data_IF_407964039998
#
_entry.id   IF_407964039998
#
_cell.length_a   1.000
_cell.length_b   1.000
_cell.length_c   1.000
_cell.angle_alpha   90.00
_cell.angle_beta   90.00
_cell.angle_gamma   90.00
#
_symmetry.space_group_name_H-M   'P 1'
#
loop_
_entity.id
_entity.type
_entity.pdbx_description
1 polymer ?
#
# COMPACT_ATOMS: atom_id res chain seq x y z
N UNK A 1 10.45 -6.90 11.74
CA UNK A 1 10.25 -5.43 10.94
C UNK A 1 9.38 -5.00 11.46
N UNK A 2 9.14 -3.31 11.96
CA UNK A 2 8.44 -2.70 12.16
C UNK A 2 7.26 -2.73 11.54
N UNK A 3 6.93 -2.64 10.08
CA UNK A 3 5.61 -3.02 9.32
C UNK A 3 5.57 -4.16 9.20
N UNK A 4 6.04 -5.10 9.11
CA UNK A 4 5.29 -6.85 9.60
C UNK A 4 4.22 -6.81 10.89
N UNK A 5 5.11 -6.09 11.65
CA UNK A 5 4.25 -5.92 13.21
C UNK A 5 3.18 -4.97 13.24
N UNK A 6 3.02 -3.84 11.82
CA UNK A 6 1.95 -3.58 11.98
C UNK A 6 1.50 -4.13 11.21
N UNK A 7 1.26 -5.11 10.16
CA UNK A 7 0.68 -5.29 8.88
C UNK A 7 -0.08 -7.02 9.88
N UNK A 8 0.88 -7.11 11.12
CA UNK A 8 0.40 -8.34 12.03
C UNK A 8 -0.67 -7.51 12.75
N UNK A 9 -0.56 -6.57 13.50
CA UNK A 9 -1.45 -5.86 14.40
C UNK A 9 -2.75 -5.84 14.06
N UNK A 10 -2.36 -4.94 12.23
CA UNK A 10 -3.89 -4.66 11.81
C UNK A 10 -4.77 -5.86 10.86
N UNK A 11 -3.98 -6.63 10.79
CA UNK A 11 -4.67 -7.38 10.46
C UNK A 11 -5.60 -8.21 11.87
N UNK A 12 -4.81 -8.69 12.85
CA UNK A 12 -5.46 -9.42 13.79
C UNK A 12 -6.61 -8.19 14.60
N UNK A 13 -6.82 -6.73 15.32
CA UNK A 13 -7.50 -5.98 14.92
C UNK A 13 -8.79 -5.95 14.61
N UNK A 14 -8.32 -6.27 12.68
CA UNK A 14 -9.44 -6.12 12.10
C UNK A 14 -10.34 -7.57 11.12
N UNK A 15 -9.66 -8.33 11.74
CA UNK A 15 -10.16 -9.98 12.01
C UNK A 15 -11.22 -10.13 12.58
N UNK A 16 -11.09 -9.50 14.03
CA UNK A 16 -11.89 -10.15 15.04
C UNK A 16 -13.75 -9.53 14.82
N UNK A 17 -13.24 -8.44 14.03
CA UNK A 17 -14.88 -7.57 13.92
C UNK A 17 -15.81 -8.09 12.62
N UNK A 18 -15.40 -8.47 11.82
CA UNK A 18 -16.77 -8.85 10.49
C UNK A 18 -16.38 -9.77 9.74
N UNK A 19 -16.64 -10.90 9.87
CA UNK A 19 -17.06 -12.00 9.19
C UNK A 19 -17.42 -12.16 7.73
N UNK A 20 -16.96 -10.89 6.81
CA UNK A 20 -17.73 -10.51 5.60
C UNK A 20 -16.79 -9.41 4.85
N UNK A 21 -16.46 -8.92 5.61
CA UNK A 21 -15.13 -7.35 4.92
C UNK A 21 -13.99 -8.31 4.30
N UNK A 22 -14.23 -8.24 2.80
CA UNK A 22 -12.96 -8.34 2.19
C UNK A 22 -11.41 -6.84 1.92
N UNK A 23 -10.75 -7.23 2.96
CA UNK A 23 -10.35 -5.59 3.18
C UNK A 23 -9.55 -5.49 1.74
N UNK A 24 -9.79 -4.63 0.96
CA UNK A 24 -9.25 -4.57 -0.39
C UNK A 24 -8.14 -3.20 -0.11
N UNK A 25 -8.41 -3.01 1.17
CA UNK A 25 -7.09 -1.93 1.54
C UNK A 25 -6.59 -2.18 2.60
N UNK A 26 -5.15 -1.69 3.16
CA UNK A 26 -4.20 -2.24 4.12
C UNK A 26 -4.38 -1.59 4.95
N UNK A 27 -4.74 0.29 4.89
CA UNK A 27 -5.24 0.97 5.72
C UNK A 27 -6.32 1.58 4.80
N UNK A 28 -7.30 1.98 6.73
CA UNK A 28 -8.45 2.83 5.74
C UNK A 28 -8.14 3.87 6.90
N UNK A 29 -7.45 5.22 6.07
CA UNK A 29 -7.77 6.39 6.97
C UNK A 29 -9.34 7.23 7.47
N UNK A 30 -10.41 6.83 6.33
CA UNK A 30 -11.50 7.50 6.34
C UNK A 30 -12.45 6.29 5.83
N UNK A 31 -13.65 6.38 6.10
CA UNK A 31 -15.09 5.53 5.10
C UNK A 31 -14.46 5.52 3.65
N UNK A 32 -14.13 6.65 2.86
CA UNK A 32 -13.81 7.07 1.66
C UNK A 32 -12.83 7.21 1.01
N UNK A 33 -11.43 6.55 1.95
CA UNK A 33 -9.85 7.38 1.86
C UNK A 33 -9.02 5.54 2.38
N UNK A 34 -8.72 4.73 1.58
CA UNK A 34 -7.68 3.99 1.96
C UNK A 34 -6.14 4.31 1.65
N UNK A 35 -5.19 3.80 2.63
CA UNK A 35 -3.64 3.53 1.82
C UNK A 35 -3.40 2.44 1.72
N UNK A 36 -2.33 2.33 0.73
CA UNK A 36 -1.99 0.59 0.35
C UNK A 36 -0.42 0.96 0.56
N UNK A 37 0.53 0.13 1.09
CA UNK A 37 1.44 -0.02 1.52
C UNK A 37 2.28 -1.29 0.58
N UNK A 38 3.43 -1.12 -0.24
CA UNK A 38 4.24 -1.46 -1.07
C UNK A 38 5.76 -1.29 -0.56
N UNK A 39 6.28 -2.51 -0.64
CA UNK A 39 8.11 -2.83 -0.07
C UNK A 39 8.49 -2.94 -1.92
N UNK A 40 9.38 -2.09 -2.47
CA UNK A 40 9.84 -2.34 -3.40
C UNK A 40 10.29 -4.17 -3.51
N UNK A 41 11.26 -4.48 -2.44
CA UNK A 41 12.02 -5.75 -2.62
C UNK A 41 10.97 -6.69 -2.64
N UNK A 42 9.60 -6.65 -1.90
CA UNK A 42 8.47 -7.44 -1.83
C UNK A 42 8.21 -7.31 -3.78
N UNK A 43 7.53 -6.19 -4.08
CA UNK A 43 7.58 -6.21 -5.60
C UNK A 43 8.48 -6.80 -6.33
N UNK A 44 9.49 -6.66 -6.06
CA UNK A 44 10.95 -7.67 -6.73
C UNK A 44 10.40 -9.07 -6.90
N UNK A 45 10.29 -9.43 -5.72
CA UNK A 45 9.50 -11.00 -5.29
C UNK A 45 8.29 -11.01 -6.27
N UNK A 46 7.36 -10.59 -6.25
CA UNK A 46 6.19 -10.91 -6.63
C UNK A 46 5.60 -9.48 -7.62
N UNK A 47 5.90 -9.35 -9.28
CA UNK A 47 5.89 -8.13 -9.78
C UNK A 47 4.17 -8.16 -10.01
N UNK A 48 3.37 -9.52 -9.82
CA UNK A 48 2.13 -9.69 -10.33
C UNK A 48 1.00 -9.16 -8.70
N UNK A 49 1.89 -9.16 -7.77
CA UNK A 49 0.90 -8.83 -6.54
C UNK A 49 0.18 -7.62 -6.24
N UNK A 50 0.75 -6.55 -7.25
CA UNK A 50 0.29 -5.36 -7.01
C UNK A 50 -1.02 -4.54 -7.98
N UNK A 51 -0.60 -5.41 -9.22
CA UNK A 51 -1.50 -5.86 -10.31
C UNK A 51 -3.07 -6.06 -9.60
N UNK A 52 -3.08 -7.51 -9.24
CA UNK A 52 -3.83 -7.80 -8.33
C UNK A 52 -4.69 -7.00 -6.99
N UNK A 53 -3.84 -6.67 -6.64
CA UNK A 53 -4.55 -5.66 -5.46
C UNK A 53 -4.90 -4.45 -5.99
N UNK A 54 -4.26 -3.99 -7.21
CA UNK A 54 -5.14 -2.67 -7.77
C UNK A 54 -6.38 -2.98 -8.36
N UNK A 55 -6.56 -4.30 -9.14
CA UNK A 55 -7.64 -4.56 -9.71
C UNK A 55 -8.90 -4.62 -8.34
N UNK A 56 -8.77 -5.26 -7.41
CA UNK A 56 -9.77 -5.34 -5.85
C UNK A 56 -9.80 -4.37 -5.02
N UNK A 57 -8.78 -3.75 -5.17
CA UNK A 57 -8.78 -1.65 -4.78
C UNK A 57 -9.55 -0.82 -5.40
N UNK A 58 -10.52 -1.19 -6.66
CA UNK A 58 -11.10 -0.77 -7.26
C UNK A 58 -12.94 -0.30 -6.93
N UNK A 59 -13.17 -0.35 -5.44
CA UNK A 59 -13.98 0.34 -4.79
C UNK A 59 -13.39 1.40 -4.54
N UNK A 60 -15.23 2.28 -4.66
CA UNK A 60 -15.60 3.96 -4.96
C UNK A 60 -14.43 4.53 -3.53
N UNK A 61 -13.36 4.33 -3.55
CA UNK A 61 -12.63 5.18 -2.58
C UNK A 61 -12.00 6.66 -3.81
N UNK A 62 -12.77 7.92 -2.86
CA UNK A 62 -12.60 9.09 -3.28
C UNK A 62 -10.65 9.34 -3.08
N UNK A 63 -9.93 8.78 -1.80
CA UNK A 63 -8.84 9.10 -1.91
C UNK A 63 -8.43 7.70 -1.79
N UNK A 64 -7.15 7.60 -2.76
CA UNK A 64 -6.08 6.29 -2.63
C UNK A 64 -4.74 6.45 -2.34
N UNK A 65 -4.37 6.08 -1.29
CA UNK A 65 -2.57 6.75 -1.67
C UNK A 65 -2.22 4.97 -1.64
N UNK A 66 -0.95 5.47 -2.10
CA UNK A 66 0.15 4.11 -2.75
C UNK A 66 1.20 4.41 -2.09
N UNK A 67 1.66 4.04 -0.74
CA UNK A 67 3.04 4.49 -0.01
C UNK A 67 4.03 3.07 -0.54
N UNK A 68 5.01 3.41 -1.32
CA UNK A 68 5.98 2.91 -1.62
C UNK A 68 7.01 2.58 -1.04
N UNK A 69 7.83 1.84 -0.24
CA UNK A 69 9.45 1.58 0.11
C UNK A 69 10.22 1.54 -0.81
N UNK A 70 11.51 2.72 -0.85
CA UNK A 70 12.25 2.02 -1.81
C UNK A 70 13.77 1.55 -1.00
N UNK A 71 13.40 0.27 -0.88
CA UNK A 71 14.55 -0.82 -0.13
C UNK A 71 15.66 -1.00 -0.72
N UNK A 72 15.54 -1.28 -2.38
CA UNK A 72 16.69 -1.61 -3.55
C UNK A 72 17.12 -0.49 -3.96
N UNK A 73 18.37 -0.58 -4.52
CA UNK A 73 19.20 -0.07 -5.04
C UNK A 73 18.89 0.10 -6.81
N UNK A 74 18.51 -0.99 -7.25
CA UNK A 74 17.88 -0.26 -8.82
C UNK A 74 15.87 -0.02 -8.74
N UNK A 75 15.80 0.67 -8.12
CA UNK A 75 14.65 1.01 -8.03
C UNK A 75 13.60 2.00 -9.02
N UNK A 76 14.89 2.40 -10.16
CA UNK A 76 14.40 3.42 -11.26
C UNK A 76 13.08 2.85 -11.86
N UNK A 77 13.57 1.45 -12.25
CA UNK A 77 12.64 0.86 -13.43
C UNK A 77 11.27 0.60 -12.22
N UNK A 78 10.79 -0.50 -11.44
CA UNK A 78 10.22 -0.38 -11.04
C UNK A 78 9.29 0.94 -10.58
N UNK A 79 9.66 1.81 -9.47
CA UNK A 79 9.18 3.37 -9.72
C UNK A 79 8.55 4.21 -10.80
N UNK A 80 8.89 3.70 -12.20
CA UNK A 80 8.57 4.03 -13.35
C UNK A 80 7.37 3.49 -13.93
N UNK A 81 7.21 2.15 -13.33
CA UNK A 81 6.28 1.41 -13.64
C UNK A 81 4.88 1.58 -12.57
N UNK A 82 5.22 1.74 -11.26
CA UNK A 82 4.36 1.90 -9.91
C UNK A 82 3.95 3.50 -10.62
N UNK A 83 4.39 4.62 -11.37
CA UNK A 83 3.83 6.09 -11.33
C UNK A 83 3.51 5.91 -12.27
N UNK A 84 3.09 4.67 -13.87
CA UNK A 84 2.10 4.53 -14.62
C UNK A 84 1.52 4.25 -14.13
N UNK A 85 0.91 3.22 -13.07
CA UNK A 85 0.20 1.93 -12.38
C UNK A 85 -1.17 3.21 -11.60
N UNK A 86 0.25 4.29 -10.78
CA UNK A 86 -0.59 5.31 -10.12
C UNK A 86 -1.94 6.42 -11.15
N UNK A 87 -0.92 6.41 -11.98
CA UNK A 87 -1.90 7.52 -13.53
C UNK A 87 -3.42 6.85 -13.86
N UNK A 88 -3.03 5.35 -14.40
CA UNK A 88 -3.95 4.55 -14.71
C UNK A 88 -5.13 4.34 -13.76
N UNK A 89 -4.59 4.16 -12.37
CA UNK A 89 -5.87 3.79 -11.47
C UNK A 89 -5.85 5.00 -10.13
N UNK A 90 -5.97 6.07 -11.10
CA UNK A 90 -5.79 7.46 -10.02
C UNK A 90 -5.84 7.44 -8.50
N UNK A 91 -4.53 6.89 -8.62
CA UNK A 91 -3.64 6.76 -7.18
C UNK A 91 -3.18 7.96 -6.82
N UNK A 92 -2.86 8.30 -5.66
CA UNK A 92 -1.58 8.95 -4.87
C UNK A 92 -0.36 8.56 -5.10
N UNK A 93 0.81 8.35 -5.60
CA UNK A 93 1.99 7.53 -5.15
C UNK A 93 2.54 8.49 -4.27
N UNK A 94 2.99 7.69 -2.91
CA UNK A 94 3.97 8.23 -2.26
C UNK A 94 5.53 7.73 -2.17
N UNK A 95 6.50 7.97 -1.79
CA UNK A 95 7.69 7.26 -1.66
C UNK A 95 8.40 7.45 -0.42
N UNK A 96 8.68 6.24 -0.02
CA UNK A 96 9.96 6.53 1.67
C UNK A 96 11.12 5.67 1.01
N UNK A 97 12.27 6.35 1.90
CA UNK A 97 13.07 6.01 0.96
C UNK A 97 13.36 5.33 2.47
N UNK A 98 13.36 5.86 3.88
CA UNK A 98 13.31 5.48 5.01
C UNK A 98 12.19 4.48 5.72
N UNK A 99 12.27 3.96 7.02
CA UNK A 99 11.40 3.64 7.71
C UNK A 99 10.50 4.47 8.33
N UNK A 100 11.31 5.34 9.11
CA UNK A 100 11.21 7.16 9.39
C UNK A 100 10.20 7.45 9.16
N UNK A 101 10.28 7.68 7.46
CA UNK A 101 9.87 8.52 6.79
C UNK A 101 8.12 8.10 6.32
N UNK A 102 8.30 6.26 6.26
CA UNK A 102 6.66 6.30 6.17
C UNK A 102 6.22 5.86 6.95
N UNK A 103 6.51 5.39 8.67
CA UNK A 103 5.62 5.87 9.46
C UNK A 103 5.21 7.03 9.98
N UNK A 104 6.18 8.17 9.66
CA UNK A 104 5.81 9.76 9.46
C UNK A 104 4.34 9.93 8.67
N UNK A 105 4.82 9.51 7.79
CA UNK A 105 3.55 9.45 6.84
C UNK A 105 2.09 8.76 7.04
N UNK A 106 2.27 7.77 7.98
CA UNK A 106 1.06 6.99 8.61
C UNK A 106 0.46 7.75 9.43
N UNK A 107 1.05 8.58 10.69
CA UNK A 107 0.73 9.53 11.61
C UNK A 107 -0.31 10.33 11.21
N UNK A 108 0.04 10.56 10.13
CA UNK A 108 -0.68 12.09 9.60
C UNK A 108 -1.97 11.32 8.88
#
# INVERSE_FOLDING_TARGET
NFFDSIRFGLKKSLTDRISGWQPCADYSMSRSSCALYLSLRYHQLNPNYIYERLKTTKLPYQLKVLLVQCDVNDSSQSLKELARLSIIYELTLLISWNDEESAKYLET
#
